data_IF_853321901950
#
_entry.id   IF_853321901950
#
_cell.length_a   1.000
_cell.length_b   1.000
_cell.length_c   1.000
_cell.angle_alpha   90.00
_cell.angle_beta   90.00
_cell.angle_gamma   90.00
#
_symmetry.space_group_name_H-M   'P 1'
#
loop_
_entity.id
_entity.type
_entity.pdbx_description
1 polymer ?
#
# COMPACT_ATOMS: atom_id res chain seq x y z
N UNK A 1 16.45 -2.61 3.24
CA UNK A 1 16.71 -1.57 4.25
C UNK A 1 15.78 -1.18 5.08
N UNK A 2 14.58 -1.32 5.41
CA UNK A 2 13.27 -1.57 6.27
C UNK A 2 12.21 -0.36 5.74
N UNK A 3 11.46 0.04 6.83
CA UNK A 3 10.14 0.63 6.23
C UNK A 3 10.66 2.14 6.18
N UNK A 4 11.20 2.64 7.31
CA UNK A 4 11.48 4.33 7.00
C UNK A 4 12.58 4.68 5.89
N UNK A 5 13.15 3.99 5.33
CA UNK A 5 14.85 4.19 4.27
C UNK A 5 13.21 3.84 2.83
N UNK A 6 12.43 2.66 3.25
CA UNK A 6 11.55 3.11 2.06
C UNK A 6 10.68 4.09 1.88
N UNK A 7 10.20 4.92 2.79
CA UNK A 7 9.45 5.95 3.50
C UNK A 7 10.81 7.19 2.58
N UNK A 8 12.07 7.63 2.99
CA UNK A 8 12.86 8.28 3.12
C UNK A 8 12.89 8.33 1.21
N UNK A 9 13.17 7.10 0.93
CA UNK A 9 13.68 7.19 -0.88
C UNK A 9 12.72 7.21 -1.44
N UNK A 10 11.69 6.79 -1.41
CA UNK A 10 9.99 7.17 -1.73
C UNK A 10 9.79 8.52 -1.63
N UNK A 11 9.73 9.19 -0.85
CA UNK A 11 9.64 10.49 -0.72
C UNK A 11 10.52 11.62 -1.56
N UNK A 12 11.92 11.34 -1.42
CA UNK A 12 12.71 12.09 -2.52
C UNK A 12 12.17 11.67 -4.01
N UNK A 13 12.03 10.02 -4.54
CA UNK A 13 11.71 10.26 -5.18
C UNK A 13 10.18 10.75 -5.96
N UNK A 14 9.40 10.86 -4.82
CA UNK A 14 7.90 11.57 -5.06
C UNK A 14 8.41 13.24 -5.25
N UNK A 15 9.47 13.49 -4.63
CA UNK A 15 9.57 15.15 -4.52
C UNK A 15 9.96 15.26 -6.04
N UNK A 16 10.94 14.79 -6.56
CA UNK A 16 11.26 14.80 -8.11
C UNK A 16 10.60 14.57 -8.81
N UNK A 17 9.14 13.36 -8.64
CA UNK A 17 8.00 13.18 -9.19
C UNK A 17 7.23 14.52 -9.34
N UNK A 18 6.78 15.40 -8.69
CA UNK A 18 6.03 16.09 -9.05
C UNK A 18 6.57 17.39 -9.90
N UNK A 19 7.71 17.43 -9.78
CA UNK A 19 8.33 18.31 -11.30
C UNK A 19 7.79 18.09 -12.16
N UNK A 20 8.43 16.32 -12.14
CA UNK A 20 8.75 15.92 -13.69
C UNK A 20 7.14 15.17 -14.33
N UNK A 21 6.13 15.13 -13.28
CA UNK A 21 5.22 14.51 -14.03
C UNK A 21 4.18 15.31 -12.81
N UNK A 22 3.92 17.04 -13.10
CA UNK A 22 2.61 17.21 -11.77
C UNK A 22 1.30 16.85 -11.77
N UNK A 23 1.05 16.84 -12.90
CA UNK A 23 -0.74 15.72 -13.18
C UNK A 23 -0.57 14.94 -12.59
N UNK A 24 0.38 13.93 -11.80
CA UNK A 24 0.20 12.90 -11.03
C UNK A 24 0.71 13.48 -9.56
N UNK A 25 0.56 14.35 -9.34
CA UNK A 25 0.93 15.51 -8.04
C UNK A 25 -0.13 16.60 -7.98
N UNK A 26 -1.60 16.48 -7.75
CA UNK A 26 -2.47 17.26 -8.01
C UNK A 26 -2.79 18.41 -7.06
N UNK A 27 -2.32 17.76 -5.57
CA UNK A 27 -2.58 18.11 -4.57
C UNK A 27 -0.94 18.67 -3.95
N UNK A 28 -0.05 18.22 -4.84
CA UNK A 28 1.45 19.01 -4.77
C UNK A 28 2.50 18.28 -3.60
N UNK A 29 2.89 18.46 -2.85
CA UNK A 29 3.42 18.12 -1.25
C UNK A 29 2.56 16.90 -0.87
N UNK A 30 1.35 17.43 -0.64
CA UNK A 30 0.76 16.50 0.11
C UNK A 30 0.79 14.94 -1.13
N UNK A 31 0.46 15.34 -2.17
CA UNK A 31 0.42 13.68 -2.94
C UNK A 31 1.61 13.47 -2.94
N UNK A 32 3.30 14.08 -2.71
CA UNK A 32 4.80 13.60 -2.39
C UNK A 32 4.10 12.69 -1.42
N UNK A 33 3.57 13.28 -0.06
CA UNK A 33 3.49 12.23 1.18
C UNK A 33 2.46 10.89 0.68
N UNK A 34 1.12 11.39 0.43
CA UNK A 34 0.44 10.29 -0.22
C UNK A 34 0.38 9.36 -1.11
N UNK A 35 0.91 9.90 -2.14
CA UNK A 35 1.21 8.96 -3.33
C UNK A 35 2.37 8.15 -3.33
N UNK A 36 3.76 8.56 -2.47
CA UNK A 36 4.91 8.18 -2.73
C UNK A 36 5.45 7.59 -1.38
N UNK A 37 5.79 8.81 -0.35
CA UNK A 37 6.27 8.36 0.85
C UNK A 37 5.42 7.19 1.54
N UNK A 38 4.03 7.49 1.80
CA UNK A 38 3.32 6.41 2.73
C UNK A 38 3.25 5.06 1.89
N UNK A 39 3.43 4.83 0.64
CA UNK A 39 3.12 3.82 -0.26
C UNK A 39 4.78 2.76 -0.21
N UNK A 40 5.76 3.67 0.16
CA UNK A 40 6.88 2.92 0.46
C UNK A 40 7.21 2.65 1.42
N UNK A 41 6.58 3.23 2.82
CA UNK A 41 6.49 3.01 4.28
C UNK A 41 5.61 1.71 4.23
N UNK A 42 4.47 2.09 3.33
CA UNK A 42 3.63 -0.09 3.51
C UNK A 42 4.74 -0.56 3.14
N UNK A 43 4.93 -0.56 2.21
CA UNK A 43 5.97 -1.72 1.07
C UNK A 43 7.04 -1.99 2.19
N UNK A 44 7.56 -1.16 2.59
CA UNK A 44 8.64 -1.74 3.45
C UNK A 44 8.44 -2.26 4.93
N UNK A 45 7.44 -1.90 5.48
CA UNK A 45 6.60 -2.89 6.39
C UNK A 45 6.27 -3.78 6.14
N UNK A 46 5.31 -4.76 4.93
CA UNK A 46 5.31 -5.64 4.40
C UNK A 46 6.36 -6.55 4.33
N UNK A 47 7.38 -5.98 3.66
CA UNK A 47 8.60 -6.62 3.20
C UNK A 47 8.89 -7.29 4.62
N UNK A 48 9.16 -6.40 6.18
CA UNK A 48 9.79 -6.87 7.14
C UNK A 48 9.10 -8.31 7.34
N UNK A 49 8.53 -8.92 7.10
CA UNK A 49 7.80 -10.72 7.46
C UNK A 49 7.54 -10.56 9.11
N UNK A 50 8.05 -11.39 9.58
CA UNK A 50 7.69 -11.10 11.26
C UNK A 50 8.27 -10.52 12.49
N UNK A 51 9.18 -9.29 12.18
CA UNK A 51 10.48 -8.54 12.91
C UNK A 51 8.76 -7.76 13.46
N UNK A 52 9.15 -7.97 14.78
CA UNK A 52 7.74 -7.39 16.03
C UNK A 52 7.35 -6.14 16.01
N UNK A 53 8.77 -5.09 15.51
CA UNK A 53 8.37 -3.61 15.49
C UNK A 53 7.71 -3.29 14.30
N UNK A 54 8.06 -4.03 13.60
CA UNK A 54 7.43 -4.02 11.66
C UNK A 54 5.38 -4.54 11.40
N UNK A 55 5.51 -5.50 12.34
CA UNK A 55 4.08 -6.06 12.46
C UNK A 55 2.96 -5.16 13.42
N UNK A 56 3.69 -5.18 14.45
CA UNK A 56 2.50 -4.11 15.75
C UNK A 56 1.84 -2.58 15.10
N UNK A 57 3.58 -2.03 14.55
CA UNK A 57 3.11 -0.62 13.33
C UNK A 57 1.89 -0.94 12.39
N UNK A 58 2.37 -1.87 11.76
CA UNK A 58 1.95 -2.48 10.45
C UNK A 58 0.23 -2.20 11.11
N UNK A 59 0.13 -3.44 11.68
CA UNK A 59 -1.27 -3.90 12.32
C UNK A 59 -1.67 -2.78 12.45
N UNK A 60 -1.44 -1.47 13.59
CA UNK A 60 -2.25 -0.81 14.40
C UNK A 60 -2.34 0.51 13.35
N UNK A 61 -1.32 0.79 12.36
CA UNK A 61 -1.73 1.79 10.78
C UNK A 61 -2.65 1.08 10.01
N UNK A 62 -2.82 -0.31 10.13
CA UNK A 62 -3.60 -0.68 9.24
C UNK A 62 -5.40 -0.49 10.12
N UNK A 63 -5.54 -1.02 10.83
CA UNK A 63 -6.65 -1.39 11.52
C UNK A 63 -7.05 0.34 12.13
N UNK A 64 -6.11 1.31 12.45
CA UNK A 64 -6.41 2.59 12.60
C UNK A 64 -7.14 3.27 11.50
N UNK A 65 -6.49 3.61 10.28
CA UNK A 65 -6.88 3.66 8.62
C UNK A 65 -8.55 3.08 8.29
N UNK A 66 -8.53 1.99 8.90
CA UNK A 66 -9.95 1.08 8.43
C UNK A 66 -10.96 1.74 9.48
N UNK A 67 -10.77 1.91 10.89
CA UNK A 67 -11.73 2.76 11.65
C UNK A 67 -11.99 4.45 10.63
N UNK A 68 -10.88 5.03 10.74
CA UNK A 68 -10.79 6.54 9.73
C UNK A 68 -11.69 6.50 8.68
N UNK A 69 -11.34 5.20 8.20
CA UNK A 69 -12.21 5.35 6.61
C UNK A 69 -13.71 4.89 6.66
N UNK A 70 -14.24 3.95 7.84
CA UNK A 70 -15.35 3.29 8.07
C UNK A 70 -16.51 4.81 9.32
N UNK A 71 -15.74 5.76 9.55
CA UNK A 71 -16.15 6.93 10.63
C UNK A 71 -16.04 8.26 9.51
N UNK A 72 -14.87 8.58 9.01
CA UNK A 72 -14.03 9.61 8.68
C UNK A 72 -14.25 9.85 6.82
N UNK A 73 -15.03 10.71 6.17
CA UNK A 73 -15.54 12.17 6.47
C UNK A 73 -17.52 11.62 6.50
N UNK A 74 -17.93 10.09 6.69
CA UNK A 74 -19.39 10.43 5.95
C UNK A 74 -20.40 10.08 7.47
N UNK A 75 -19.99 9.62 8.61
CA UNK A 75 -20.37 9.26 9.79
C UNK A 75 -19.85 10.67 10.53
N UNK A 76 -18.25 11.31 10.43
CA UNK A 76 -17.94 12.52 11.59
C UNK A 76 -17.08 13.22 10.72
N UNK A 77 -16.92 14.17 10.05
CA UNK A 77 -18.06 15.15 10.44
C UNK A 77 -19.78 15.22 9.92
N UNK A 78 -19.94 14.18 9.25
CA UNK A 78 -21.11 13.93 7.94
C UNK A 78 -21.78 14.99 7.55
N UNK A 79 -23.11 14.91 7.47
CA UNK A 79 -23.84 15.52 7.00
C UNK A 79 -23.95 17.06 7.17
N UNK A 80 -24.06 17.34 8.50
CA UNK A 80 -23.71 18.90 9.02
C UNK A 80 -22.47 19.59 8.18
N UNK A 81 -21.36 18.71 7.73
CA UNK A 81 -20.03 19.68 7.22
C UNK A 81 -20.30 19.13 5.94
N UNK A 82 -21.31 18.90 5.05
CA UNK A 82 -22.06 19.01 3.58
C UNK A 82 -21.79 17.34 2.86
N UNK A 83 -21.37 16.25 3.67
CA UNK A 83 -21.19 15.39 3.35
C UNK A 83 -22.05 14.15 3.08
N UNK A 84 -22.17 13.59 1.80
CA UNK A 84 -23.49 12.93 1.38
C UNK A 84 -23.46 11.38 2.65
N UNK A 85 -24.47 11.28 3.23
CA UNK A 85 -24.51 9.94 4.34
C UNK A 85 -24.20 8.77 3.22
N UNK A 86 -22.93 7.93 4.58
CA UNK A 86 -22.99 6.40 3.84
C UNK A 86 -23.85 6.09 3.78
N UNK A 87 -24.12 5.19 2.53
CA UNK A 87 -25.29 3.98 2.61
C UNK A 87 -24.50 2.62 2.41
N UNK A 88 -24.86 2.55 4.19
CA UNK A 88 -24.47 1.38 4.73
C UNK A 88 -25.76 -0.08 4.74
N UNK A 89 -24.72 -0.84 4.40
CA UNK A 89 -23.33 -1.57 4.98
C UNK A 89 -22.71 -1.81 3.79
N UNK A 90 -23.30 -0.87 2.79
CA UNK A 90 -22.72 -1.28 1.11
C UNK A 90 -21.18 -0.19 1.19
N UNK A 91 -21.07 0.78 1.89
CA UNK A 91 -20.26 1.91 2.03
C UNK A 91 -18.90 1.01 3.11
N UNK A 92 -19.19 0.66 3.62
CA UNK A 92 -18.20 -0.34 4.61
C UNK A 92 -17.71 -1.59 3.96
N UNK A 93 -18.41 -2.06 3.39
CA UNK A 93 -17.95 -3.50 2.57
C UNK A 93 -17.23 -2.83 1.37
N UNK A 94 -17.31 -1.94 0.67
CA UNK A 94 -16.68 -1.35 -0.61
C UNK A 94 -15.21 -1.48 -0.50
N UNK A 95 -14.73 -1.20 0.99
CA UNK A 95 -13.25 -1.63 1.52
C UNK A 95 -12.65 -3.25 1.47
N UNK A 96 -13.42 -4.25 0.52
CA UNK A 96 -12.94 -5.45 0.58
C UNK A 96 -11.98 -5.41 -0.06
N UNK A 97 -10.96 -4.81 -0.28
CA UNK A 97 -10.20 -4.99 -1.03
C UNK A 97 -8.63 -5.15 0.08
N UNK A 98 -9.41 -4.03 0.72
CA UNK A 98 -8.57 -3.90 1.85
C UNK A 98 -8.18 -4.99 2.89
N UNK A 99 -9.81 -4.98 3.29
CA UNK A 99 -10.11 -5.99 4.19
C UNK A 99 -9.13 -7.79 4.18
N UNK A 100 -9.45 -7.93 2.71
CA UNK A 100 -8.77 -9.24 2.19
C UNK A 100 -7.31 -8.91 1.98
N UNK A 101 -6.44 -7.91 1.73
CA UNK A 101 -5.49 -7.58 1.95
C UNK A 101 -4.76 -7.91 4.01
N UNK A 102 -5.68 -7.44 4.72
CA UNK A 102 -5.63 -7.61 5.52
C UNK A 102 -5.57 -9.12 6.46
N UNK A 103 -6.55 -9.65 5.53
CA UNK A 103 -6.84 -11.27 6.19
C UNK A 103 -5.53 -11.86 5.75
N UNK A 104 -5.21 -11.66 4.43
CA UNK A 104 -4.43 -12.87 4.22
C UNK A 104 -2.25 -12.08 4.27
N UNK A 105 -2.42 -10.90 5.21
CA UNK A 105 -1.12 -10.26 5.48
C UNK A 105 -1.11 -11.23 7.01
N UNK A 106 -2.18 -11.31 8.04
CA UNK A 106 -2.24 -11.90 9.24
C UNK A 106 -2.15 -13.61 9.13
N UNK A 107 -2.66 -13.88 7.41
CA UNK A 107 -2.32 -15.49 7.87
C UNK A 107 -0.79 -16.35 7.53
N UNK A 108 -0.63 -15.46 5.99
CA UNK A 108 0.38 -15.83 5.42
C UNK A 108 1.39 -14.82 4.78
N UNK A 109 0.89 -13.24 4.83
CA UNK A 109 2.03 -13.23 4.12
C UNK A 109 3.31 -12.50 5.13
N UNK A 110 3.22 -12.56 6.61
CA UNK A 110 4.45 -11.99 7.69
C UNK A 110 5.14 -13.42 7.23
N UNK A 111 4.90 -14.89 6.85
CA UNK A 111 5.58 -16.38 6.70
C UNK A 111 5.69 -16.13 5.28
N UNK A 112 4.67 -17.14 4.64
CA UNK A 112 5.12 -17.50 3.64
C UNK A 112 5.44 -17.11 2.48
N UNK A 113 4.46 -15.74 2.56
CA UNK A 113 4.82 -14.89 1.32
C UNK A 113 5.90 -14.09 1.32
N UNK A 114 6.59 -13.77 2.52
CA UNK A 114 7.83 -13.45 2.88
C UNK A 114 8.96 -14.00 2.26
N UNK A 115 9.05 -15.02 2.78
CA UNK A 115 9.28 -16.63 2.26
C UNK A 115 9.75 -16.47 0.96
N UNK A 116 8.40 -16.46 0.02
CA UNK A 116 7.58 -16.73 -1.64
C UNK A 116 8.99 -15.54 -2.28
N UNK A 117 9.11 -13.98 -1.40
CA UNK A 117 10.00 -13.59 -2.06
C UNK A 117 11.18 -13.64 -2.36
N UNK A 118 11.80 -14.91 -1.53
CA UNK A 118 13.08 -15.22 -1.81
C UNK A 118 13.97 -16.36 -2.73
N UNK A 119 12.38 -16.49 -3.26
CA UNK A 119 12.54 -18.32 -3.41
C UNK A 119 13.23 -18.34 -4.59
N UNK A 120 14.11 -19.56 -5.23
CA UNK A 120 14.74 -19.56 -6.32
C UNK A 120 13.97 -19.72 -7.73
N UNK A 121 12.87 -20.17 -7.19
CA UNK A 121 11.87 -20.61 -8.39
C UNK A 121 11.52 -19.54 -8.65
N UNK A 122 11.61 -19.37 -9.90
CA UNK A 122 10.70 -18.01 -10.32
C UNK A 122 9.41 -17.77 -9.84
N UNK A 123 8.28 -18.87 -10.59
CA UNK A 123 7.24 -18.53 -10.26
C UNK A 123 6.81 -18.40 -9.17
N UNK A 124 7.19 -18.89 -8.22
CA UNK A 124 6.70 -18.24 -6.64
C UNK A 124 7.35 -17.51 -6.06
N UNK A 125 8.51 -17.01 -6.33
CA UNK A 125 8.84 -15.15 -6.10
C UNK A 125 8.16 -14.58 -6.61
N UNK A 126 7.94 -14.62 -8.11
CA UNK A 126 7.02 -13.54 -8.48
C UNK A 126 5.34 -13.55 -7.79
N UNK A 127 4.96 -15.02 -7.60
CA UNK A 127 3.18 -15.20 -6.36
C UNK A 127 3.75 -14.67 -4.90
N UNK A 128 5.34 -14.15 -4.60
CA UNK A 128 5.43 -13.72 -3.69
C UNK A 128 5.55 -12.40 -3.67
N UNK A 129 6.32 -11.65 -4.85
CA UNK A 129 6.13 -10.14 -4.90
C UNK A 129 4.84 -9.75 -5.26
N UNK A 130 3.91 -10.97 -6.05
CA UNK A 130 2.14 -10.31 -6.34
C UNK A 130 1.39 -10.30 -5.27
N UNK A 131 1.37 -11.17 -3.95
CA UNK A 131 0.74 -10.90 -2.96
C UNK A 131 1.25 -9.93 -1.84
N UNK A 132 2.73 -9.87 -2.30
CA UNK A 132 3.62 -8.38 -1.24
C UNK A 132 2.91 -7.37 -1.75
N UNK A 133 3.09 -7.24 -2.83
CA UNK A 133 2.41 -5.84 -3.67
C UNK A 133 1.05 -5.51 -3.05
N UNK A 134 0.44 -6.37 -3.63
CA UNK A 134 -1.13 -6.37 -3.02
C UNK A 134 -0.99 -5.95 -1.69
N UNK A 135 -0.76 -6.86 -0.45
CA UNK A 135 -0.56 -6.53 0.84
C UNK A 135 -0.10 -5.01 1.08
N UNK A 136 0.64 -4.57 0.84
CA UNK A 136 1.16 -3.01 0.58
C UNK A 136 0.31 -2.26 0.08
N UNK A 137 -0.17 -2.74 -1.18
CA UNK A 137 -1.36 -1.25 -1.78
C UNK A 137 -2.42 -1.76 -1.13
N UNK A 138 -3.00 -2.49 -0.33
CA UNK A 138 -4.36 -2.37 -0.16
C UNK A 138 -4.42 -2.16 1.73
N UNK A 139 -3.66 -2.58 2.33
CA UNK A 139 -2.95 -1.18 3.15
C UNK A 139 -2.70 0.26 2.84
N UNK A 140 -1.78 0.78 1.86
CA UNK A 140 -1.79 2.10 1.15
C UNK A 140 -2.97 2.96 1.03
N UNK A 141 -3.71 1.95 0.32
CA UNK A 141 -5.32 2.79 -0.83
C UNK A 141 -5.84 3.53 0.01
N UNK A 142 -6.15 2.73 1.36
CA UNK A 142 -7.05 3.84 2.69
C UNK A 142 -6.26 5.30 3.51
N UNK A 143 -5.17 5.35 3.80
CA UNK A 143 -4.69 6.71 4.30
C UNK A 143 -4.53 7.21 2.80
N UNK A 144 -4.63 6.78 1.45
CA UNK A 144 -4.57 7.74 0.12
C UNK A 144 -5.71 7.99 -0.19
N UNK A 145 -7.04 7.52 -0.13
CA UNK A 145 -8.38 7.44 -0.89
C UNK A 145 -8.50 8.41 0.25
N UNK A 146 -8.78 8.23 1.88
CA UNK A 146 -9.79 8.83 2.60
C UNK A 146 -9.22 10.70 2.66
N UNK A 147 -7.92 10.97 2.54
CA UNK A 147 -7.84 12.76 2.25
C UNK A 147 -8.31 13.31 1.28
N UNK A 148 -8.72 12.40 0.12
CA UNK A 148 -9.15 13.00 -1.43
C UNK A 148 -10.84 13.09 -1.24
N UNK A 149 -11.12 11.89 -0.88
CA UNK A 149 -12.14 11.70 -0.34
C UNK A 149 -12.70 13.14 0.40
N UNK A 150 -11.95 13.72 1.59
CA UNK A 150 -12.77 14.69 2.53
C UNK A 150 -12.17 15.83 1.95
N UNK A 151 -11.16 16.33 1.02
CA UNK A 151 -10.84 17.52 0.42
C UNK A 151 -11.74 17.66 -0.74
N UNK A 152 -12.02 16.76 -1.97
CA UNK A 152 -13.05 16.99 -2.58
C UNK A 152 -14.30 16.60 -2.28
N UNK A 153 -15.05 16.21 -1.21
CA UNK A 153 -16.29 15.93 -1.04
C UNK A 153 -17.26 15.18 -1.99
N UNK A 154 -16.10 13.93 -1.83
CA UNK A 154 -16.65 13.39 -2.99
C UNK A 154 -18.24 12.64 -2.38
N UNK A 155 -19.24 12.20 -3.48
CA UNK A 155 -20.00 12.05 -2.84
C UNK A 155 -20.07 10.05 -2.89
N UNK A 156 -20.94 9.87 -1.60
CA UNK A 156 -20.63 8.25 -0.85
C UNK A 156 -20.16 7.26 -1.99
N UNK A 157 -21.89 7.43 -2.70
CA UNK A 157 -21.81 6.16 -4.18
C UNK A 157 -20.72 6.15 -5.09
N UNK A 158 -19.74 7.57 -5.55
CA UNK A 158 -18.78 7.19 -6.36
C UNK A 158 -17.68 6.77 -5.72
N UNK A 159 -17.60 6.69 -3.92
CA UNK A 159 -16.68 6.48 -3.69
C UNK A 159 -16.52 4.18 -3.66
N UNK A 160 -18.12 4.30 -3.40
CA UNK A 160 -18.52 2.82 -3.57
C UNK A 160 -18.33 2.18 -5.04
N UNK A 161 -18.49 2.79 -6.37
CA UNK A 161 -18.10 2.80 -7.70
C UNK A 161 -16.02 2.40 -7.80
N UNK A 162 -15.80 3.71 -7.01
CA UNK A 162 -14.55 3.62 -7.45
C UNK A 162 -13.80 2.26 -6.52
N UNK A 163 -14.09 2.04 -5.06
CA UNK A 163 -13.37 0.72 -4.53
C UNK A 163 -13.77 -0.59 -5.04
N UNK A 164 -14.91 -0.68 -5.85
CA UNK A 164 -15.39 -1.65 -6.74
C UNK A 164 -14.72 -1.81 -8.29
N UNK A 165 -14.66 -0.59 -8.57
CA UNK A 165 -13.96 -0.75 -10.07
C UNK A 165 -12.35 -0.28 -10.54
N UNK A 166 -11.86 0.22 -9.28
CA UNK A 166 -10.42 0.62 -9.38
C UNK A 166 -9.22 -0.75 -9.49
N UNK A 167 -9.78 -1.82 -8.09
CA UNK A 167 -8.70 -3.20 -8.19
C UNK A 167 -8.93 -3.55 -9.73
N UNK A 168 -9.67 -3.57 -10.38
CA UNK A 168 -9.54 -4.27 -11.58
C UNK A 168 -8.84 -3.04 -12.29
N UNK A 169 -9.35 -1.75 -13.04
CA UNK A 169 -9.09 -0.72 -13.83
C UNK A 169 -7.82 -0.46 -13.72
N UNK A 170 -6.80 0.14 -12.22
CA UNK A 170 -5.38 0.57 -12.10
C UNK A 170 -4.65 -0.22 -10.85
N UNK A 171 -5.78 -1.11 -10.21
CA UNK A 171 -4.98 -1.73 -9.09
C UNK A 171 -4.41 -2.77 -9.85
N UNK A 172 -4.66 -3.85 -10.38
CA UNK A 172 -4.51 -5.30 -10.87
C UNK A 172 -3.22 -5.22 -11.88
N UNK A 173 -3.50 -4.10 -12.93
CA UNK A 173 -2.26 -3.27 -13.82
C UNK A 173 -0.86 -3.06 -12.87
N UNK A 174 -1.13 -2.00 -12.09
CA UNK A 174 -0.30 -1.68 -11.18
C UNK A 174 0.63 -2.56 -10.26
N UNK A 175 -0.11 -3.64 -9.72
CA UNK A 175 0.28 -4.71 -8.88
C UNK A 175 1.33 -5.97 -9.96
N UNK A 176 0.83 -5.87 -11.22
CA UNK A 176 1.58 -6.87 -11.92
C UNK A 176 3.33 -6.04 -12.37
N UNK A 177 3.11 -4.69 -12.57
CA UNK A 177 4.14 -3.56 -13.27
C UNK A 177 5.03 -3.99 -11.83
N UNK A 178 4.84 -3.68 -10.78
CA UNK A 178 5.32 -3.71 -9.32
C UNK A 178 5.56 -5.16 -9.11
N UNK A 179 5.22 -6.10 -9.67
CA UNK A 179 5.63 -7.55 -9.04
C UNK A 179 6.84 -7.52 -10.38
N UNK A 180 6.26 -6.91 -11.30
CA UNK A 180 7.78 -7.72 -12.31
C UNK A 180 9.20 -6.85 -12.11
N UNK A 181 8.83 -5.47 -11.95
CA UNK A 181 10.10 -4.34 -11.52
C UNK A 181 10.58 -5.09 -9.82
N UNK A 182 10.14 -5.30 -9.19
CA UNK A 182 10.17 -6.00 -8.17
C UNK A 182 11.29 -7.15 -8.14
N UNK A 183 10.78 -8.21 -8.76
CA UNK A 183 11.35 -9.56 -9.28
C UNK A 183 12.45 -9.28 -10.44
N UNK A 184 12.80 -8.32 -10.71
CA UNK A 184 13.84 -7.95 -11.62
C UNK A 184 15.25 -7.51 -10.64
N UNK A 185 14.55 -6.08 -10.05
CA UNK A 185 15.50 -5.29 -9.34
C UNK A 185 15.89 -6.54 -8.58
N UNK A 186 15.26 -7.66 -7.40
CA UNK A 186 15.63 -8.19 -6.47
C UNK A 186 16.66 -9.28 -7.59
N UNK A 187 16.35 -9.81 -8.14
CA UNK A 187 17.36 -11.19 -9.11
C UNK A 187 18.68 -10.08 -9.54
N UNK A 188 18.56 -9.16 -10.27
CA UNK A 188 20.05 -8.20 -10.67
C UNK A 188 20.67 -7.80 -9.96
N UNK A 189 20.27 -7.58 -8.52
CA UNK A 189 20.92 -7.26 -7.17
C UNK A 189 21.31 -8.82 -6.37
N UNK A 190 20.21 -9.69 -6.47
CA UNK A 190 21.05 -11.24 -6.61
C UNK A 190 22.52 -11.52 -7.06
N UNK A 191 22.07 -11.39 -8.41
CA UNK A 191 23.34 -11.70 -9.43
C UNK A 191 24.65 -10.99 -9.32
N UNK A 192 24.37 -10.14 -8.67
CA UNK A 192 25.38 -8.78 -8.54
C UNK A 192 26.30 -9.41 -7.24
N UNK A 193 25.84 -9.91 -6.66
CA UNK A 193 26.28 -9.95 -4.83
C UNK A 193 25.65 -8.33 -4.33
N UNK A 194 24.98 -8.10 -4.83
CA UNK A 194 25.09 -6.36 -3.94
C UNK A 194 23.78 -6.41 -3.04
N UNK A 195 23.08 -7.53 -3.22
CA UNK A 195 21.80 -7.96 -1.73
C UNK A 195 22.39 -8.07 -0.67
N UNK A 196 23.22 -7.94 -0.33
CA UNK A 196 24.14 -7.27 0.99
C UNK A 196 23.86 -6.30 1.66
N UNK A 197 22.75 -5.96 2.24
CA UNK A 197 22.28 -5.07 3.11
C UNK A 197 22.01 -5.37 4.47
N UNK A 198 22.55 -5.13 5.26
CA UNK A 198 22.41 -5.43 7.03
C UNK A 198 20.57 -5.08 7.43
N UNK A 199 19.87 -5.50 7.84
CA UNK A 199 18.26 -5.48 8.21
C UNK A 199 17.77 -5.06 7.26
N UNK A 200 18.46 -5.45 5.68
CA UNK A 200 17.55 -5.89 4.47
C UNK A 200 15.95 -6.89 4.79
N UNK A 201 14.72 -6.27 4.79
CA UNK A 201 13.59 -6.54 4.94
C UNK A 201 13.56 -7.95 3.87
N UNK A 202 14.69 -7.88 2.07
CA UNK A 202 14.23 -8.70 1.44
C UNK A 202 15.49 -9.57 1.15
N UNK A 203 16.60 -8.87 1.99
CA UNK A 203 18.05 -9.43 1.51
C UNK A 203 18.27 -10.93 2.02
N UNK A 204 19.07 -11.60 1.93
CA UNK A 204 19.83 -12.43 2.90
C UNK A 204 20.74 -12.31 3.50
N UNK A 205 20.58 -12.63 5.44
CA UNK A 205 21.45 -12.29 6.07
C UNK A 205 22.54 -13.32 6.15
N UNK A 206 23.82 -12.71 5.89
CA UNK A 206 24.91 -13.73 6.43
C UNK A 206 24.98 -13.97 8.03
#
# INVERSE_FOLDING_TARGET
MGPYAGFIAALIGGLIGMFLAPAAFPLGIIDVFLCSALLGLCWGWAACGNRKECVVAFTAWWIAWLIIANIYPYIWPGPAAGYTPAVEPQYALSWYYSYVGFILYLIIGRTKVHEWTKSPRRSVQLLGFFLLCYIAWSCWQVPWKVPYIAILYYPNWMIIADNFLGLAVYGVPMLVIETVISALIVTGLRKSKMLVVPRSCVGEIE
#
